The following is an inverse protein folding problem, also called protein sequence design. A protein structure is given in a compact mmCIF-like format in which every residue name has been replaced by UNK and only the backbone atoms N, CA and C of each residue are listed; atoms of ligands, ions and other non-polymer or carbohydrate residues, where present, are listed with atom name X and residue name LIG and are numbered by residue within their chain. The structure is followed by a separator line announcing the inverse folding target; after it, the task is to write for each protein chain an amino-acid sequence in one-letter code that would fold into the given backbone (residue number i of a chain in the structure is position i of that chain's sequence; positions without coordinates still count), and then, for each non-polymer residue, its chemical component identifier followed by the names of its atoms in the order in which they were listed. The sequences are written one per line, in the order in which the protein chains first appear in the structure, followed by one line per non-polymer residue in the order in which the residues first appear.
data_IF_893696312460
#
_entry.id   IF_893696312460
#
_cell.length_a   1.000
_cell.length_b   1.000
_cell.length_c   1.000
_cell.angle_alpha   90.00
_cell.angle_beta   90.00
_cell.angle_gamma   90.00
#
_symmetry.space_group_name_H-M   'P 1'
#
loop_
_entity.id
_entity.type
_entity.pdbx_description
1 polymer ?
#
# COMPACT_ATOMS: atom_id res chain seq x y z
N UNK A 1 -0.12 18.68 -2.40
CA UNK A 1 0.56 17.39 -1.57
C UNK A 1 -0.67 16.93 -0.44
N UNK A 2 -1.37 15.63 -0.47
CA UNK A 2 -2.75 15.18 0.05
C UNK A 2 -1.23 14.19 1.17
N UNK A 3 -2.39 13.71 2.12
CA UNK A 3 -1.97 12.95 2.68
C UNK A 3 -1.65 11.32 2.50
N UNK A 4 -2.67 10.95 1.05
CA UNK A 4 -2.09 9.81 0.42
C UNK A 4 -0.34 10.01 -0.72
N UNK A 5 -0.57 11.36 -0.86
CA UNK A 5 0.86 11.54 -1.17
C UNK A 5 2.00 11.27 -1.01
N UNK A 6 1.90 11.85 0.59
CA UNK A 6 2.92 11.94 1.38
C UNK A 6 3.50 10.16 1.80
N UNK A 7 2.17 9.02 2.03
CA UNK A 7 2.49 8.12 1.62
C UNK A 7 3.03 7.19 1.00
N UNK A 8 2.37 7.86 -0.92
CA UNK A 8 3.28 7.11 -2.26
C UNK A 8 4.21 7.53 -2.25
N UNK A 9 4.74 8.98 -1.90
CA UNK A 9 6.34 9.54 -1.93
C UNK A 9 7.53 8.82 -1.19
N UNK A 10 6.54 8.67 0.53
CA UNK A 10 7.68 7.56 1.22
C UNK A 10 8.23 6.20 0.14
N UNK A 11 6.94 5.43 -0.06
CA UNK A 11 7.22 4.48 -0.54
C UNK A 11 8.13 4.58 -1.84
N UNK A 12 7.96 5.63 -2.43
CA UNK A 12 9.01 5.51 -3.94
C UNK A 12 10.45 5.90 -3.08
N UNK A 13 10.64 6.86 -2.40
CA UNK A 13 11.82 6.94 -1.94
C UNK A 13 12.56 5.57 -0.82
N UNK A 14 11.58 5.16 -0.59
CA UNK A 14 12.35 3.32 -0.25
C UNK A 14 12.39 2.66 -1.03
N UNK A 15 11.45 2.56 -2.19
CA UNK A 15 12.04 1.38 -3.49
C UNK A 15 13.18 1.61 -3.88
N UNK A 16 13.64 2.96 -4.10
CA UNK A 16 14.85 3.79 -4.64
C UNK A 16 15.82 2.88 -3.58
N UNK A 17 15.90 3.70 -2.39
CA UNK A 17 16.84 2.50 -1.29
C UNK A 17 17.17 1.56 -1.70
N UNK A 18 15.71 0.52 -1.70
CA UNK A 18 16.14 -1.16 -2.32
C UNK A 18 17.09 -1.23 -3.83
N UNK A 19 16.47 -0.23 -4.87
CA UNK A 19 17.00 -0.28 -6.25
C UNK A 19 18.48 0.12 -5.70
N UNK A 20 18.75 1.07 -5.34
CA UNK A 20 20.39 1.14 -5.14
C UNK A 20 21.53 -0.07 -4.38
N UNK A 21 20.68 -0.67 -3.16
CA UNK A 21 21.26 -1.64 -2.84
C UNK A 21 21.78 -3.65 -3.99
N UNK A 22 20.42 -3.05 -4.72
CA UNK A 22 20.13 -4.29 -6.05
C UNK A 22 21.59 -4.03 -6.84
N UNK A 23 21.46 -2.81 -7.60
CA UNK A 23 22.64 -2.11 -8.34
C UNK A 23 24.40 -2.36 -7.59
N UNK A 24 24.29 -2.26 -6.23
CA UNK A 24 25.52 -2.41 -5.67
C UNK A 24 25.92 -4.11 -5.56
N UNK A 25 25.15 -4.61 -5.16
CA UNK A 25 24.91 -6.06 -4.89
C UNK A 25 25.33 -6.71 -6.31
N UNK A 26 25.25 -6.12 -7.30
CA UNK A 26 25.22 -7.07 -8.56
C UNK A 26 26.62 -6.23 -8.76
N UNK A 27 26.90 -5.24 -8.44
CA UNK A 27 28.43 -4.69 -8.74
C UNK A 27 29.36 -5.91 -8.06
N UNK A 28 29.20 -6.14 -6.83
CA UNK A 28 29.62 -6.76 -5.66
C UNK A 28 29.83 -8.06 -5.81
N UNK A 29 30.36 -8.33 -6.95
CA UNK A 29 30.71 -10.00 -7.23
C UNK A 29 31.72 -11.09 -6.54
N UNK A 30 32.43 -10.32 -5.46
CA UNK A 30 33.80 -10.66 -4.44
C UNK A 30 32.96 -10.02 -3.25
N UNK A 31 32.55 -11.32 -2.46
CA UNK A 31 32.70 -11.04 -0.62
C UNK A 31 32.09 -9.75 -0.07
N UNK A 32 31.12 -9.47 0.68
CA UNK A 32 30.75 -9.18 2.44
C UNK A 32 30.96 -7.46 2.19
N UNK A 33 30.31 -7.06 0.97
CA UNK A 33 30.32 -5.77 1.12
C UNK A 33 29.64 -5.13 2.24
N UNK A 34 28.22 -6.11 2.81
CA UNK A 34 27.20 -4.79 3.95
C UNK A 34 27.45 -5.76 5.13
N UNK A 35 28.73 -5.28 6.00
CA UNK A 35 28.31 -5.77 7.75
C UNK A 35 27.41 -4.53 8.27
N UNK A 36 27.12 -5.42 9.08
CA UNK A 36 26.25 -4.99 9.75
C UNK A 36 24.62 -4.78 9.27
N UNK A 37 24.04 -5.47 8.28
CA UNK A 37 22.75 -5.54 7.39
C UNK A 37 22.34 -6.89 7.21
N UNK A 38 20.99 -7.06 6.62
CA UNK A 38 20.27 -8.43 6.82
C UNK A 38 21.33 -9.37 5.48
N UNK A 39 21.83 -8.46 4.72
CA UNK A 39 22.57 -9.30 3.74
C UNK A 39 23.99 -9.59 4.09
N UNK A 40 24.46 -9.55 5.00
CA UNK A 40 26.11 -10.28 5.56
C UNK A 40 25.53 -11.62 5.37
N UNK A 41 26.99 -12.20 4.82
CA UNK A 41 27.31 -13.90 4.93
C UNK A 41 25.84 -14.24 4.19
N UNK A 42 25.25 -13.89 3.22
CA UNK A 42 24.49 -14.23 1.85
C UNK A 42 25.12 -14.42 0.89
N UNK A 43 24.57 -15.60 0.55
CA UNK A 43 25.14 -15.39 -0.89
C UNK A 43 24.52 -14.57 -2.56
N UNK A 44 24.78 -14.27 -3.56
CA UNK A 44 23.98 -13.06 -4.37
C UNK A 44 22.61 -13.67 -4.87
N UNK A 45 22.40 -15.05 -4.98
CA UNK A 45 21.16 -15.37 -4.90
C UNK A 45 20.30 -15.29 -3.68
N UNK A 46 20.82 -15.16 -2.54
CA UNK A 46 19.88 -14.95 -1.33
C UNK A 46 19.80 -13.35 -0.91
N UNK A 47 20.62 -12.96 -1.61
CA UNK A 47 20.50 -11.68 -1.28
C UNK A 47 19.45 -10.77 -2.50
N UNK A 48 19.17 -11.29 -3.23
CA UNK A 48 18.68 -11.02 -3.97
C UNK A 48 17.13 -11.93 -3.71
N UNK A 49 16.95 -12.73 -3.56
CA UNK A 49 15.77 -13.20 -2.99
C UNK A 49 15.11 -12.71 -1.60
N UNK A 50 15.81 -12.18 -0.98
CA UNK A 50 15.65 -10.93 -0.02
C UNK A 50 15.20 -9.39 -0.19
N UNK A 51 15.61 -8.60 -1.51
CA UNK A 51 15.54 -8.14 -2.48
C UNK A 51 14.38 -7.80 -2.63
N UNK A 52 13.82 -9.15 -3.28
CA UNK A 52 12.61 -9.39 -3.99
C UNK A 52 11.58 -9.08 -3.03
N UNK A 53 11.80 -10.12 -2.14
CA UNK A 53 11.12 -10.05 -0.93
C UNK A 53 10.50 -8.75 -0.50
N UNK A 54 11.73 -8.56 -0.07
CA UNK A 54 11.17 -6.79 0.63
C UNK A 54 10.89 -5.79 -0.38
N UNK A 55 10.85 -5.64 -1.33
CA UNK A 55 10.17 -5.36 -2.06
C UNK A 55 8.71 -5.50 -2.43
N UNK A 56 8.62 -7.23 -2.38
CA UNK A 56 7.07 -7.25 -2.48
C UNK A 56 6.29 -6.74 -1.18
N UNK A 57 6.77 -6.97 0.39
CA UNK A 57 6.54 -6.40 1.16
C UNK A 57 6.43 -5.16 1.60
N UNK A 58 7.28 -3.94 1.43
CA UNK A 58 7.05 -2.96 1.13
C UNK A 58 5.38 -1.92 0.53
N UNK A 59 5.80 -3.26 -1.11
CA UNK A 59 4.46 -2.78 -1.78
C UNK A 59 3.38 -3.22 -0.63
N UNK A 60 3.10 -4.10 -0.47
CA UNK A 60 1.96 -4.59 0.37
C UNK A 60 1.70 -3.28 2.15
N UNK A 61 2.85 -3.37 2.84
CA UNK A 61 2.61 -2.13 3.97
C UNK A 61 2.26 -0.86 3.26
N UNK A 62 2.63 -0.51 1.82
CA UNK A 62 2.12 0.40 1.87
C UNK A 62 1.10 1.02 1.36
N UNK A 63 0.29 -0.57 0.25
CA UNK A 63 -1.09 -0.31 0.19
C UNK A 63 -1.90 -0.12 1.49
N UNK A 64 -1.40 -0.99 2.56
CA UNK A 64 -2.09 -0.69 3.84
C UNK A 64 -2.17 0.21 4.42
N UNK A 65 -1.54 1.19 4.54
CA UNK A 65 -0.84 2.34 4.64
C UNK A 65 -1.75 3.45 4.27
N UNK A 66 -1.75 3.57 2.92
CA UNK A 66 -2.68 4.55 1.76
C UNK A 66 -3.81 4.02 2.49
N UNK A 67 -4.92 2.54 2.35
CA UNK A 67 -6.08 2.31 2.80
C UNK A 67 -6.46 3.28 4.28
N UNK A 68 -5.27 2.71 5.39
CA UNK A 68 -5.45 3.21 6.68
C UNK A 68 -5.29 5.31 6.70
N UNK A 69 -4.44 5.36 5.86
CA UNK A 69 -4.91 7.22 5.53
C UNK A 69 -6.52 7.47 4.64
N UNK A 70 -6.58 6.69 3.70
CA UNK A 70 -8.06 6.89 3.10
C UNK A 70 -9.38 7.16 4.13
N UNK A 71 -9.14 5.36 4.95
CA UNK A 71 -10.12 5.03 5.97
C UNK A 71 -9.83 6.50 6.88
N UNK A 72 -8.97 6.78 7.54
CA UNK A 72 -9.23 8.18 8.46
C UNK A 72 -9.61 9.55 7.84
N UNK A 73 -9.73 9.44 6.76
CA UNK A 73 -9.98 11.06 5.62
C UNK A 73 -11.89 10.86 6.03
N UNK A 74 -12.13 9.42 5.23
CA UNK A 74 -13.52 9.06 5.20
C UNK A 74 -14.21 9.25 6.68
N UNK A 75 -13.48 8.88 7.64
CA UNK A 75 -13.78 8.59 8.70
C UNK A 75 -14.35 10.06 9.62
N UNK A 76 -13.00 10.93 9.16
CA UNK A 76 -12.70 12.45 9.84
C UNK A 76 -13.99 13.32 9.46
N UNK A 77 -14.19 13.24 7.74
CA UNK A 77 -15.60 13.59 7.57
C UNK A 77 -16.92 13.24 7.79
N UNK A 78 -17.50 11.72 7.86
CA UNK A 78 -18.72 11.60 8.72
C UNK A 78 -18.90 11.54 10.25
N UNK A 79 -17.55 11.29 11.27
CA UNK A 79 -17.55 11.80 12.37
C UNK A 79 -17.89 13.30 12.32
N UNK A 80 -17.33 14.01 11.63
CA UNK A 80 -18.03 15.72 11.63
C UNK A 80 -19.61 15.59 11.26
N UNK A 81 -19.88 14.93 10.56
CA UNK A 81 -21.35 14.85 10.18
C UNK A 81 -22.44 14.18 11.07
N UNK A 82 -22.29 13.60 12.07
CA UNK A 82 -23.20 12.68 13.36
C UNK A 82 -23.38 11.30 12.72
N UNK A 83 -23.11 10.84 14.01
CA UNK A 83 -23.06 9.19 13.68
C UNK A 83 -23.11 8.54 12.94
N UNK A 84 -22.24 7.36 12.83
CA UNK A 84 -22.34 6.23 11.87
C UNK A 84 -22.01 5.52 13.33
N UNK A 85 -22.50 3.66 12.70
CA UNK A 85 -22.53 2.92 13.50
C UNK A 85 -21.67 1.49 12.76
N UNK A 86 -21.39 2.19 11.92
CA UNK A 86 -20.29 1.07 10.61
C UNK A 86 -19.06 0.85 11.50
N UNK A 87 -18.96 -0.50 11.22
CA UNK A 87 -18.18 -1.10 12.12
C UNK A 87 -16.73 -1.36 11.50
N UNK A 88 -17.03 -0.75 9.92
CA UNK A 88 -15.33 -0.81 8.97
C UNK A 88 -15.45 0.14 8.25
N UNK A 89 -14.21 -0.02 7.07
CA UNK A 89 -13.87 0.96 6.09
C UNK A 89 -15.37 0.47 4.53
N UNK A 90 -15.50 -1.27 4.76
CA UNK A 90 -16.03 -1.05 3.95
C UNK A 90 -17.68 -0.55 4.18
N UNK A 91 -18.48 -0.45 5.34
CA UNK A 91 -19.45 -0.17 5.62
C UNK A 91 -19.46 1.59 5.13
N UNK A 92 -18.44 1.98 5.44
CA UNK A 92 -18.18 3.81 5.35
C UNK A 92 -18.70 4.06 4.26
N UNK A 93 -17.61 3.34 3.12
CA UNK A 93 -17.34 3.74 1.51
C UNK A 93 -18.90 3.73 0.75
N UNK A 94 -19.76 3.04 1.81
CA UNK A 94 -21.11 2.48 0.87
C UNK A 94 -22.10 3.63 1.09
N UNK A 95 -21.88 4.81 2.18
CA UNK A 95 -22.39 6.22 2.25
C UNK A 95 -22.44 7.01 0.38
N UNK A 96 -20.75 6.47 0.04
CA UNK A 96 -20.40 7.25 -1.64
C UNK A 96 -21.07 6.55 -2.36
N UNK A 97 -21.70 5.55 -2.34
CA UNK A 97 -21.75 5.03 -3.74
C UNK A 97 -22.84 5.50 -4.52
N UNK A 98 -23.49 6.55 -4.25
CA UNK A 98 -24.55 7.35 -5.45
C UNK A 98 -23.27 8.75 -5.99
N UNK A 99 -22.34 9.12 -5.06
CA UNK A 99 -21.81 9.68 -5.89
C UNK A 99 -19.64 9.78 -6.54
N UNK A 100 -19.51 8.13 -6.32
CA UNK A 100 -18.63 7.48 -6.83
C UNK A 100 -19.25 6.82 -7.62
N UNK A 101 -18.39 6.55 -9.42
CA UNK A 101 -18.85 5.58 -10.29
C UNK A 101 -18.55 4.38 -9.87
N UNK A 102 -19.23 3.37 -10.51
CA UNK A 102 -19.60 2.08 -10.05
C UNK A 102 -18.20 1.13 -10.13
N UNK A 103 -16.89 1.22 -11.28
CA UNK A 103 -16.06 1.26 -11.22
C UNK A 103 -14.90 1.44 -10.06
N UNK A 104 -14.96 2.97 -9.82
CA UNK A 104 -14.00 3.15 -8.33
C UNK A 104 -14.39 2.81 -7.35
N UNK A 105 -15.72 2.79 -6.92
CA UNK A 105 -16.65 2.07 -5.97
C UNK A 105 -16.13 0.51 -5.41
N UNK A 106 -15.69 -0.31 -6.88
CA UNK A 106 -15.25 -1.79 -6.97
C UNK A 106 -14.51 -2.17 -6.56
N UNK A 107 -13.70 -0.95 -7.13
CA UNK A 107 -12.08 -0.53 -6.90
C UNK A 107 -11.60 -0.59 -5.45
N UNK A 108 -12.31 0.32 -5.24
CA UNK A 108 -11.86 0.44 -3.64
C UNK A 108 -12.31 -0.37 -2.54
N UNK A 109 -13.76 -1.40 -3.46
CA UNK A 109 -14.13 -2.46 -2.42
C UNK A 109 -12.91 -3.56 -2.46
N UNK A 110 -12.39 -4.04 -3.65
CA UNK A 110 -11.51 -5.24 -3.75
C UNK A 110 -10.32 -4.63 -2.80
N UNK A 111 -9.85 -3.26 -3.19
CA UNK A 111 -9.05 -2.88 -2.22
C UNK A 111 -8.83 -2.93 -0.59
N UNK A 112 -9.85 -3.10 0.21
CA UNK A 112 -10.57 -3.56 1.07
C UNK A 112 -10.26 -5.12 1.40
N UNK A 113 -10.29 -5.44 0.25
CA UNK A 113 -10.35 -7.12 0.38
C UNK A 113 -8.61 -7.09 0.72
N UNK A 114 -8.02 -6.50 -0.49
CA UNK A 114 -6.78 -6.69 -0.67
C UNK A 114 -6.01 -6.65 1.20
N UNK A 115 -6.73 -5.53 1.59
CA UNK A 115 -6.06 -4.50 3.53
C UNK A 115 -6.33 -6.27 3.95
N UNK A 116 -7.03 -6.55 4.15
CA UNK A 116 -7.72 -8.01 5.24
C UNK A 116 -6.41 -9.06 4.36
N UNK A 117 -6.47 -9.33 3.48
CA UNK A 117 -5.62 -10.60 3.07
C UNK A 117 -4.17 -10.35 3.55
N UNK A 118 -3.64 -9.16 3.15
CA UNK A 118 -2.52 -9.09 4.08
C UNK A 118 -2.67 -8.48 5.86
N UNK A 119 -3.18 -8.19 6.01
CA UNK A 119 -3.71 -8.32 7.66
C UNK A 119 -3.88 -9.29 8.30
N UNK A 120 -3.87 -10.59 7.53
CA UNK A 120 -4.47 -11.47 7.88
C UNK A 120 -2.76 -12.68 7.90
N UNK A 121 -1.56 -12.47 6.52
CA UNK A 121 -0.77 -12.96 6.96
C UNK A 121 -0.93 -13.80 5.75
N UNK A 122 -1.54 -13.31 4.41
CA UNK A 122 -1.68 -13.72 3.20
C UNK A 122 -2.05 -15.00 3.09
N UNK A 123 -3.30 -15.71 3.90
CA UNK A 123 -3.44 -17.22 4.40
C UNK A 123 -4.27 -17.61 3.05
N UNK A 124 -4.35 -17.22 2.30
CA UNK A 124 -5.98 -17.50 1.68
C UNK A 124 -5.47 -16.97 -0.18
N UNK A 125 -6.00 -17.31 -0.97
CA UNK A 125 -5.84 -17.09 -2.63
C UNK A 125 -5.54 -15.28 -2.60
N UNK A 126 -4.65 -15.02 -3.03
CA UNK A 126 -4.41 -13.02 -3.38
C UNK A 126 -5.42 -12.35 -3.69
N UNK A 127 -6.33 -11.44 -3.46
CA UNK A 127 -7.71 -11.25 -4.53
C UNK A 127 -6.47 -10.80 -5.37
N UNK A 128 -7.19 -9.66 -6.36
CA UNK A 128 -6.69 -9.18 -7.21
C UNK A 128 -5.57 -8.09 -7.14
N UNK A 129 -3.91 -8.51 -7.96
CA UNK A 129 -3.22 -7.49 -7.06
C UNK A 129 -3.12 -6.41 -7.29
N UNK A 130 -3.15 -5.93 -6.65
CA UNK A 130 -2.94 -4.14 -6.03
C UNK A 130 -1.36 -3.78 -6.26
N UNK A 131 -0.97 -2.27 -7.12
CA UNK A 131 0.54 -1.75 -6.85
C UNK A 131 0.03 -0.82 -5.82
N UNK A 132 1.33 0.05 -5.36
CA UNK A 132 0.78 1.20 -4.61
C UNK A 132 0.04 2.46 -5.71
N UNK A 133 0.80 2.56 -6.68
CA UNK A 133 0.47 3.45 -7.45
C UNK A 133 -1.03 3.18 -8.00
N UNK A 134 -1.28 2.31 -8.53
CA UNK A 134 -2.84 2.12 -8.70
C UNK A 134 -3.75 2.22 -7.39
N UNK A 135 -3.31 1.64 -6.81
CA UNK A 135 -3.73 2.11 -5.10
C UNK A 135 -4.57 3.57 -4.50
N UNK A 136 -3.02 4.35 -4.85
CA UNK A 136 -3.09 5.30 -5.17
C UNK A 136 -4.13 6.42 -5.64
N UNK A 137 -3.92 5.98 -6.92
CA UNK A 137 -4.89 6.75 -7.77
C UNK A 137 -6.30 6.20 -7.79
N UNK A 138 -6.41 4.76 -7.14
CA UNK A 138 -7.94 4.65 -7.25
C UNK A 138 -8.45 5.38 -5.80
N UNK A 139 -7.70 5.67 -4.70
CA UNK A 139 -8.18 6.42 -3.41
C UNK A 139 -8.68 7.47 -3.73
N UNK A 140 -7.48 8.49 -4.12
CA UNK A 140 -7.58 9.59 -4.66
C UNK A 140 -9.14 10.07 -5.84
N UNK A 141 -8.98 9.20 -6.86
CA UNK A 141 -10.13 9.82 -7.47
C UNK A 141 -11.19 8.83 -7.11
N UNK A 142 -11.68 8.05 -5.64
CA UNK A 142 -12.49 7.91 -4.69
C UNK A 142 -12.73 9.46 -4.10
N UNK A 143 -12.04 9.67 -3.38
CA UNK A 143 -12.14 10.72 -2.19
C UNK A 143 -12.44 12.47 -2.95
N UNK A 144 -11.74 12.68 -4.44
CA UNK A 144 -12.54 13.73 -5.50
C UNK A 144 -13.86 13.78 -5.60
N UNK A 145 -14.22 12.37 -6.34
CA UNK A 145 -15.77 12.08 -6.53
C UNK A 145 -16.64 11.96 -5.66
N UNK A 146 -16.14 11.66 -4.38
CA UNK A 146 -16.74 11.71 -3.22
C UNK A 146 -16.64 12.96 -2.58
N UNK A 147 -16.14 14.09 -3.09
CA UNK A 147 -16.13 15.51 -2.29
C UNK A 147 -15.07 15.45 -1.25
N UNK A 148 -14.19 14.91 -0.87
CA UNK A 148 -13.30 14.23 -0.03
C UNK A 148 -12.16 15.48 0.04
N UNK A 149 -12.00 15.77 -1.39
CA UNK A 149 -10.79 16.59 -1.58
C UNK A 149 -10.79 17.48 -2.67
#
# INVERSE_FOLDING_TARGET
MTDLDAVLNAHQASLDCLNIVGDLLEKSRKSAIFHNTIFFNKSLEQAQHLLLSSKEELADSVIVSLLSTFERIVFDHLGSSGKTKDQGLNDVIKHFKKRVSTRTYRDAELLCGYRHWVAHGKRWPQPSAADPANTHKCLTDFLKQARLM
#
